data_IF_562970093507
#
_entry.id   IF_562970093507
#
_cell.length_a   1.000
_cell.length_b   1.000
_cell.length_c   1.000
_cell.angle_alpha   90.00
_cell.angle_beta   90.00
_cell.angle_gamma   90.00
#
_symmetry.space_group_name_H-M   'P 1'
#
loop_
_entity.id
_entity.type
_entity.pdbx_description
1 polymer ?
#
# COMPACT_ATOMS: atom_id res chain seq x y z
N UNK A 1 18.51 -2.30 54.30
CA UNK A 1 17.37 -2.05 53.72
C UNK A 1 16.85 -1.40 52.23
N UNK A 2 16.85 -2.62 51.74
CA UNK A 2 16.67 -2.20 50.07
C UNK A 2 14.74 -2.33 50.19
N UNK A 3 14.79 -0.97 49.23
CA UNK A 3 13.26 -1.36 48.62
C UNK A 3 12.59 -1.91 47.65
N UNK A 4 11.78 -2.80 48.27
CA UNK A 4 11.12 -3.74 47.23
C UNK A 4 10.35 -3.09 46.12
N UNK A 5 10.50 -2.80 45.26
CA UNK A 5 9.97 -2.59 43.84
C UNK A 5 8.62 -3.38 43.47
N UNK A 6 7.65 -3.86 43.96
CA UNK A 6 6.13 -4.33 43.31
C UNK A 6 6.12 -4.01 41.85
N UNK A 7 6.71 -5.32 41.16
CA UNK A 7 6.90 -4.72 39.75
C UNK A 7 5.10 -5.05 39.24
N UNK A 8 4.69 -3.97 39.03
CA UNK A 8 2.70 -3.91 38.47
C UNK A 8 2.52 -4.57 36.95
N UNK A 9 2.45 -6.27 37.27
CA UNK A 9 2.15 -6.72 35.98
C UNK A 9 0.96 -5.89 35.14
N UNK A 10 1.48 -5.40 34.43
CA UNK A 10 0.58 -4.71 33.22
C UNK A 10 0.41 -6.01 32.54
N UNK A 11 -1.02 -5.97 32.37
CA UNK A 11 -2.12 -6.87 31.52
C UNK A 11 -1.93 -7.07 30.35
N UNK A 12 -0.84 -7.86 29.38
CA UNK A 12 -0.18 -7.81 28.29
C UNK A 12 -2.01 -7.52 27.41
N UNK A 13 -1.40 -6.73 26.30
CA UNK A 13 -2.67 -6.81 25.38
C UNK A 13 -3.01 -8.15 24.76
N UNK A 14 -4.35 -8.61 25.25
CA UNK A 14 -5.06 -9.56 24.42
C UNK A 14 -4.36 -9.02 23.44
N UNK A 15 -3.98 -10.17 22.51
CA UNK A 15 -3.32 -10.33 20.72
C UNK A 15 -5.21 -10.81 20.36
N UNK A 16 -5.37 -9.02 19.27
CA UNK A 16 -6.72 -8.84 18.77
C UNK A 16 -6.33 -10.02 17.55
N UNK A 17 -7.35 -10.77 17.02
CA UNK A 17 -7.55 -11.92 15.96
C UNK A 17 -7.32 -11.05 14.78
N UNK A 18 -5.67 -11.39 14.10
CA UNK A 18 -5.23 -11.13 13.19
C UNK A 18 -6.32 -10.81 11.83
N UNK A 19 -6.44 -9.79 11.09
CA UNK A 19 -7.47 -9.21 10.96
C UNK A 19 -7.48 -10.08 9.57
N UNK A 20 -8.23 -10.83 8.69
CA UNK A 20 -7.78 -12.15 7.92
C UNK A 20 -7.52 -11.37 6.49
N UNK A 21 -6.12 -10.73 6.24
CA UNK A 21 -5.49 -10.13 5.42
C UNK A 21 -5.80 -10.86 3.86
N UNK A 22 -6.70 -9.93 2.87
CA UNK A 22 -6.77 -10.21 1.39
C UNK A 22 -5.42 -11.00 0.97
N UNK A 23 -5.12 -11.95 1.04
CA UNK A 23 -3.83 -11.91 0.29
C UNK A 23 -3.69 -12.47 -1.06
N UNK A 24 -3.67 -11.06 -2.14
CA UNK A 24 -2.84 -11.52 -3.13
C UNK A 24 -1.89 -11.85 -3.27
N UNK A 25 -0.63 -11.25 -4.86
CA UNK A 25 0.38 -11.40 -4.59
C UNK A 25 1.57 -10.97 -3.68
N UNK A 26 0.42 -10.31 -2.80
CA UNK A 26 0.95 -9.09 -1.51
C UNK A 26 1.57 -10.63 -0.31
N UNK A 27 0.98 -11.81 -0.46
CA UNK A 27 1.34 -13.22 0.39
C UNK A 27 2.78 -12.94 -0.03
N UNK A 28 3.16 -13.01 -1.22
CA UNK A 28 4.80 -13.02 -1.39
C UNK A 28 5.59 -12.45 -1.11
N UNK A 29 5.20 -11.32 -0.15
CA UNK A 29 6.01 -10.20 0.03
C UNK A 29 7.46 -10.37 0.95
N UNK A 30 7.17 -11.44 1.57
CA UNK A 30 8.19 -12.45 2.75
C UNK A 30 9.10 -12.73 2.24
N UNK A 31 8.61 -13.60 1.18
CA UNK A 31 9.85 -14.85 0.48
C UNK A 31 10.83 -13.81 -0.47
N UNK A 32 9.70 -12.59 -0.78
CA UNK A 32 10.47 -11.71 -1.66
C UNK A 32 11.41 -11.10 -0.80
N UNK A 33 10.85 -10.48 0.17
CA UNK A 33 11.95 -9.62 1.43
C UNK A 33 13.05 -10.15 1.56
N UNK A 34 13.09 -12.06 1.47
CA UNK A 34 14.10 -13.22 1.82
C UNK A 34 14.63 -12.93 0.74
N UNK A 35 15.01 -12.78 -0.66
CA UNK A 35 16.04 -12.60 -2.04
C UNK A 35 16.43 -11.59 -1.69
N UNK A 36 15.94 -10.48 -1.41
CA UNK A 36 16.42 -8.91 -1.24
C UNK A 36 18.05 -9.20 0.11
N UNK A 37 17.44 -10.20 0.98
CA UNK A 37 18.80 -10.35 1.86
C UNK A 37 20.17 -9.85 1.54
N UNK A 38 21.07 -10.52 0.60
CA UNK A 38 22.14 -9.90 0.01
C UNK A 38 21.90 -8.58 -0.04
N UNK A 39 21.16 -7.96 -0.27
CA UNK A 39 21.30 -6.05 -0.63
C UNK A 39 20.51 -5.76 0.81
N UNK A 40 19.86 -5.87 1.90
CA UNK A 40 19.29 -5.39 2.67
C UNK A 40 21.02 -5.81 3.60
N UNK A 41 21.46 -6.74 3.79
CA UNK A 41 22.76 -7.27 5.04
C UNK A 41 23.94 -5.75 5.02
N UNK A 42 23.96 -5.70 4.02
CA UNK A 42 25.06 -4.81 3.69
C UNK A 42 24.56 -3.02 3.83
N UNK A 43 23.12 -3.44 3.00
CA UNK A 43 22.91 -1.69 3.51
C UNK A 43 22.84 -1.27 4.93
N UNK A 44 22.27 -2.49 5.76
CA UNK A 44 22.19 -2.38 7.28
C UNK A 44 24.02 -1.88 7.90
N UNK A 45 24.65 -2.51 7.63
CA UNK A 45 26.03 -2.94 8.03
C UNK A 45 26.81 -1.18 7.64
N UNK A 46 26.40 -0.77 6.35
CA UNK A 46 26.89 0.00 6.00
C UNK A 46 26.31 1.95 6.37
N UNK A 47 25.26 1.33 7.09
CA UNK A 47 24.09 3.10 7.65
C UNK A 47 23.96 3.15 6.23
N UNK A 48 23.31 2.44 5.51
CA UNK A 48 22.36 3.30 3.95
C UNK A 48 20.83 4.13 4.32
N UNK A 49 20.65 4.63 4.04
CA UNK A 49 19.28 5.67 4.40
C UNK A 49 18.48 4.79 3.81
N UNK A 50 17.78 4.08 4.69
CA UNK A 50 16.20 4.00 3.92
C UNK A 50 15.53 4.79 2.79
N UNK A 51 15.82 6.40 2.51
CA UNK A 51 14.89 7.08 1.60
C UNK A 51 16.33 6.84 0.36
N UNK A 52 17.19 6.31 0.23
CA UNK A 52 17.83 6.28 -0.92
C UNK A 52 16.80 4.74 -1.67
N UNK A 53 16.63 3.91 -0.86
CA UNK A 53 15.49 2.64 -1.38
C UNK A 53 14.31 3.14 -2.15
N UNK A 54 13.87 4.06 -1.32
CA UNK A 54 12.46 5.16 -1.74
C UNK A 54 13.02 5.81 -3.02
N UNK A 55 13.94 6.16 -2.92
CA UNK A 55 14.50 7.34 -4.57
C UNK A 55 14.85 6.17 -5.99
N UNK A 56 15.63 5.15 -5.38
CA UNK A 56 16.01 4.02 -6.22
C UNK A 56 14.77 3.26 -6.66
N UNK A 57 13.60 3.54 -6.14
CA UNK A 57 12.47 3.03 -6.18
C UNK A 57 11.81 3.40 -7.61
N UNK A 58 11.62 5.04 -6.99
CA UNK A 58 11.46 6.02 -8.06
C UNK A 58 12.18 6.02 -9.28
N UNK A 59 13.38 6.38 -9.25
CA UNK A 59 14.16 6.16 -11.01
C UNK A 59 13.83 5.08 -11.55
N UNK A 60 13.85 3.56 -10.95
CA UNK A 60 13.49 2.41 -11.43
C UNK A 60 11.62 2.45 -11.96
N UNK A 61 10.85 3.12 -11.26
CA UNK A 61 9.31 3.45 -12.40
C UNK A 61 9.52 4.65 -13.35
N UNK A 62 10.70 5.61 -13.06
CA UNK A 62 10.41 6.35 -14.15
C UNK A 62 11.38 5.49 -15.68
N UNK A 63 12.77 4.74 -15.28
CA UNK A 63 12.96 3.42 -15.96
C UNK A 63 12.02 2.69 -17.07
N UNK A 64 10.93 2.28 -16.22
CA UNK A 64 10.20 1.22 -16.03
C UNK A 64 9.30 2.03 -17.52
N UNK A 65 8.60 3.27 -17.00
CA UNK A 65 7.81 3.68 -17.68
C UNK A 65 8.34 4.27 -19.40
N UNK A 66 9.63 5.10 -19.43
CA UNK A 66 10.11 4.48 -20.42
C UNK A 66 10.07 3.11 -21.60
N UNK A 67 10.58 2.32 -20.72
CA UNK A 67 10.76 0.86 -21.40
C UNK A 67 9.37 0.86 -21.83
N UNK A 68 8.25 0.75 -21.07
CA UNK A 68 7.05 0.66 -21.52
C UNK A 68 6.34 1.33 -22.80
N UNK A 69 6.52 2.62 -22.34
CA UNK A 69 6.81 3.53 -23.72
C UNK A 69 7.04 3.42 -25.31
N UNK A 70 8.18 2.52 -24.95
CA UNK A 70 8.90 1.79 -25.86
C UNK A 70 8.18 0.43 -26.56
N UNK A 71 7.68 -0.30 -25.78
CA UNK A 71 7.40 -1.01 -25.78
C UNK A 71 8.31 -2.49 -25.66
N UNK A 72 9.11 -2.01 -24.94
CA UNK A 72 10.55 -3.15 -24.50
C UNK A 72 10.29 -3.81 -23.51
N UNK A 73 9.19 -5.01 -23.22
CA UNK A 73 8.66 -5.60 -22.18
C UNK A 73 9.82 -6.18 -21.15
N UNK A 74 10.98 -6.76 -21.92
CA UNK A 74 11.60 -7.33 -21.09
C UNK A 74 12.18 -6.32 -20.49
N UNK A 75 12.89 -4.98 -20.60
CA UNK A 75 13.07 -3.70 -19.45
C UNK A 75 12.45 -3.35 -19.05
N UNK A 76 10.67 -3.03 -19.49
CA UNK A 76 9.81 -2.48 -18.59
C UNK A 76 9.50 -3.99 -17.14
N UNK A 77 9.54 -5.31 -16.98
CA UNK A 77 9.36 -6.08 -16.53
C UNK A 77 10.65 -6.12 -15.63
N UNK A 78 11.64 -6.11 -15.91
CA UNK A 78 13.22 -5.80 -14.78
C UNK A 78 13.01 -4.58 -14.16
N UNK A 79 12.73 -3.45 -14.19
CA UNK A 79 12.36 -1.95 -13.69
C UNK A 79 11.09 -1.98 -13.18
N UNK A 80 10.15 -2.97 -13.17
CA UNK A 80 9.30 -2.55 -12.12
C UNK A 80 9.61 -3.75 -10.92
N UNK A 81 10.03 -4.99 -11.31
CA UNK A 81 10.97 -5.53 -10.26
C UNK A 81 11.60 -4.74 -9.43
N UNK A 82 12.60 -4.19 -9.85
CA UNK A 82 13.69 -3.35 -9.20
C UNK A 82 12.60 -2.27 -8.31
N UNK A 83 11.53 -1.01 -9.25
CA UNK A 83 10.93 -0.66 -8.55
C UNK A 83 10.05 -0.91 -7.39
N UNK A 84 9.80 -2.37 -7.24
CA UNK A 84 8.77 -3.47 -6.55
C UNK A 84 10.30 -3.75 -5.07
N UNK A 85 11.45 -3.84 -5.31
CA UNK A 85 12.68 -4.36 -4.61
C UNK A 85 13.04 -2.96 -3.70
N UNK A 86 13.06 -1.98 -4.25
CA UNK A 86 13.31 -0.53 -3.47
C UNK A 86 12.31 -0.37 -2.75
N UNK A 87 10.54 -0.52 -2.95
CA UNK A 87 9.20 -0.13 -2.20
C UNK A 87 9.52 -1.28 -0.98
N UNK A 88 10.26 -2.04 -0.81
CA UNK A 88 10.50 -3.24 0.21
C UNK A 88 11.32 -2.92 0.91
N UNK A 89 12.78 -2.79 0.56
CA UNK A 89 13.66 -2.52 1.17
C UNK A 89 14.02 -1.04 2.33
N UNK A 90 13.18 -0.51 1.84
CA UNK A 90 13.40 1.09 2.65
C UNK A 90 12.58 1.01 3.42
N UNK A 91 11.06 0.06 4.09
CA UNK A 91 10.70 -0.26 5.28
C UNK A 91 11.61 -1.49 6.00
N UNK A 92 12.51 -2.45 5.05
CA UNK A 92 12.76 -3.44 5.81
C UNK A 92 14.14 -2.96 6.35
N UNK A 93 15.25 -1.77 5.75
CA UNK A 93 16.19 -1.14 6.20
C UNK A 93 15.92 -0.17 7.57
N UNK A 94 14.85 0.12 7.22
CA UNK A 94 14.33 0.99 8.54
C UNK A 94 14.35 0.46 9.70
N UNK A 95 13.60 -0.99 9.55
CA UNK A 95 13.25 -1.60 10.59
C UNK A 95 14.37 -2.43 11.13
N UNK A 96 15.15 -2.74 10.10
CA UNK A 96 16.21 -3.54 10.65
C UNK A 96 17.77 -2.63 11.65
N UNK A 97 17.17 -2.06 11.18
CA UNK A 97 18.27 -0.95 11.79
C UNK A 97 17.52 0.25 12.92
N UNK A 98 16.23 0.09 13.00
CA UNK A 98 15.85 1.01 14.00
C UNK A 98 15.22 2.47 14.15
N UNK A 99 15.54 2.72 12.65
CA UNK A 99 15.65 4.12 12.43
C UNK A 99 13.94 4.67 11.60
N UNK A 100 13.27 3.56 11.96
CA UNK A 100 11.60 4.04 11.11
C UNK A 100 11.22 5.36 12.38
N UNK A 101 11.11 6.49 11.10
CA UNK A 101 10.33 7.60 11.41
C UNK A 101 9.19 8.09 10.71
N UNK A 102 7.94 9.02 11.56
CA UNK A 102 7.09 9.44 10.44
C UNK A 102 7.27 10.17 9.11
N UNK A 103 7.70 10.72 9.15
CA UNK A 103 8.35 11.64 7.81
C UNK A 103 9.03 10.27 6.69
N UNK A 104 9.57 9.10 6.68
CA UNK A 104 9.66 8.74 6.17
C UNK A 104 8.94 7.46 5.28
N UNK A 105 7.95 7.55 6.22
CA UNK A 105 6.45 6.90 6.13
C UNK A 105 5.80 7.78 4.87
N UNK A 106 5.92 9.34 5.22
CA UNK A 106 4.93 9.81 4.01
C UNK A 106 6.13 10.29 2.47
N UNK A 107 7.36 9.82 2.85
CA UNK A 107 8.54 9.86 1.64
C UNK A 107 7.85 8.37 0.86
N UNK A 108 7.96 7.21 1.70
CA UNK A 108 7.60 6.39 0.43
C UNK A 108 5.86 6.49 0.12
N UNK A 109 5.01 7.09 1.00
CA UNK A 109 3.76 6.87 0.19
C UNK A 109 3.64 7.79 -1.03
N UNK A 110 4.80 9.06 -1.15
CA UNK A 110 4.70 9.89 -2.03
C UNK A 110 5.77 9.18 -3.26
N UNK A 111 6.85 8.21 -3.26
CA UNK A 111 7.61 7.90 -3.63
C UNK A 111 6.67 6.98 -4.73
N UNK A 112 5.63 6.04 -4.09
CA UNK A 112 4.89 5.18 -4.71
C UNK A 112 3.54 5.78 -5.39
N UNK A 113 3.15 7.11 -4.87
CA UNK A 113 2.24 7.93 -5.99
C UNK A 113 3.53 8.04 -6.94
N UNK A 114 4.24 8.66 -7.14
CA UNK A 114 5.02 9.34 -8.36
C UNK A 114 5.18 8.12 -9.10
N UNK A 115 6.02 6.59 -8.68
CA UNK A 115 5.75 5.74 -9.40
C UNK A 115 5.13 4.84 -10.18
N UNK A 116 3.63 5.54 -9.40
CA UNK A 116 2.56 4.50 -9.99
C UNK A 116 2.26 5.59 -11.44
N UNK A 117 2.38 7.06 -10.89
CA UNK A 117 2.37 7.54 -12.24
C UNK A 117 2.98 7.67 -13.51
N UNK A 118 4.14 7.68 -13.14
CA UNK A 118 5.46 7.35 -14.22
C UNK A 118 5.25 5.95 -14.90
N UNK A 119 5.03 4.72 -14.31
CA UNK A 119 4.17 3.81 -14.91
C UNK A 119 3.39 3.87 -16.07
N UNK A 120 2.36 4.75 -15.35
CA UNK A 120 1.06 5.01 -15.96
C UNK A 120 1.12 6.07 -17.37
N UNK A 121 2.22 7.05 -17.13
CA UNK A 121 2.59 7.88 -17.82
C UNK A 121 3.15 7.02 -19.01
N UNK A 122 4.22 5.97 -18.61
CA UNK A 122 4.41 5.05 -19.92
C UNK A 122 3.77 4.17 -20.93
N UNK A 123 2.89 3.98 -19.85
CA UNK A 123 1.64 3.09 -20.27
C UNK A 123 0.90 3.77 -20.92
N UNK A 124 0.36 5.31 -21.00
CA UNK A 124 -0.11 6.19 -22.03
C UNK A 124 0.34 6.07 -23.16
N UNK A 125 1.53 6.78 -23.05
CA UNK A 125 2.54 6.63 -24.33
C UNK A 125 2.20 5.28 -25.32
N UNK A 126 2.35 4.20 -25.05
CA UNK A 126 2.80 3.20 -25.58
C UNK A 126 1.09 2.90 -25.74
N UNK A 127 0.08 3.26 -25.43
CA UNK A 127 -1.22 3.01 -25.58
C UNK A 127 -1.64 3.97 -26.37
N UNK A 128 -0.90 5.46 -26.99
CA UNK A 128 -1.17 6.11 -27.74
C UNK A 128 -0.56 5.87 -29.26
N UNK A 129 0.23 4.95 -29.00
CA UNK A 129 0.89 4.61 -30.43
C UNK A 129 0.46 3.07 -30.87
N UNK A 130 -0.03 2.79 -30.11
CA UNK A 130 -0.71 1.22 -30.67
C UNK A 130 -1.74 1.60 -32.17
N UNK A 131 -2.41 3.06 -32.50
CA UNK A 131 -3.24 2.85 -33.17
C UNK A 131 -2.55 3.39 -34.60
N UNK A 132 -1.66 3.57 -35.07
CA UNK A 132 -0.93 3.30 -36.15
C UNK A 132 -0.35 4.60 -36.52
N UNK A 133 0.10 5.43 -37.33
CA UNK A 133 1.47 6.42 -37.25
C UNK A 133 0.55 7.55 -36.71
N UNK A 134 1.54 8.31 -35.80
CA UNK A 134 1.26 9.25 -34.80
C UNK A 134 0.64 9.06 -33.17
N UNK A 135 0.16 9.99 -32.47
CA UNK A 135 0.47 9.52 -31.15
C UNK A 135 -1.30 9.86 -31.28
N UNK A 136 -2.05 9.14 -30.67
CA UNK A 136 -3.40 9.13 -30.33
C UNK A 136 -3.72 9.21 -29.15
N UNK A 137 -3.62 10.78 -28.81
CA UNK A 137 -3.88 11.11 -27.36
C UNK A 137 -5.42 10.56 -27.11
N UNK A 138 -6.16 10.97 -27.54
CA UNK A 138 -8.00 10.45 -27.03
C UNK A 138 -8.66 9.52 -27.48
N UNK A 139 -7.43 8.27 -27.95
CA UNK A 139 -7.87 7.04 -28.23
C UNK A 139 -8.41 6.69 -26.78
N UNK A 140 -9.83 5.64 -27.09
CA UNK A 140 -10.38 4.97 -26.02
C UNK A 140 -9.04 4.30 -25.14
N UNK A 141 -8.35 3.59 -25.11
CA UNK A 141 -7.15 2.88 -24.71
C UNK A 141 -6.63 3.75 -23.46
N UNK A 142 -6.17 5.03 -24.10
CA UNK A 142 -5.39 6.37 -22.95
C UNK A 142 -6.39 6.99 -21.92
N UNK A 143 -7.81 7.11 -22.15
CA UNK A 143 -9.01 7.52 -21.80
C UNK A 143 -9.22 6.22 -20.46
N UNK A 144 -8.70 5.17 -20.88
CA UNK A 144 -8.97 3.77 -19.56
C UNK A 144 -7.61 3.89 -18.92
N UNK A 145 -6.30 3.86 -19.57
CA UNK A 145 -5.06 4.28 -18.69
C UNK A 145 -5.57 5.47 -17.81
N UNK A 146 -6.10 6.93 -18.07
CA UNK A 146 -5.82 7.76 -16.95
C UNK A 146 -6.91 7.67 -16.14
N UNK A 147 -7.64 6.57 -16.71
CA UNK A 147 -8.97 6.41 -15.31
C UNK A 147 -8.31 5.02 -14.47
N UNK A 148 -7.81 4.32 -14.99
CA UNK A 148 -6.75 3.45 -14.27
C UNK A 148 -5.78 4.13 -13.39
N UNK A 149 -4.73 4.92 -13.52
CA UNK A 149 -4.20 5.71 -12.88
C UNK A 149 -5.01 6.58 -11.63
N UNK A 150 -5.69 7.42 -12.07
CA UNK A 150 -6.97 7.58 -10.83
C UNK A 150 -7.33 7.17 -10.17
N UNK A 151 -7.77 5.87 -10.41
CA UNK A 151 -8.35 4.54 -9.68
C UNK A 151 -7.34 3.80 -8.76
N UNK A 152 -6.31 3.85 -9.07
CA UNK A 152 -4.86 3.21 -8.78
C UNK A 152 -4.23 4.56 -7.24
N UNK A 153 -4.95 5.45 -7.28
CA UNK A 153 -4.69 6.12 -6.06
C UNK A 153 -5.64 5.85 -5.08
N UNK A 154 -7.14 5.34 -5.25
CA UNK A 154 -8.27 5.21 -4.54
C UNK A 154 -7.96 4.66 -2.81
N UNK A 155 -7.44 2.89 -3.63
CA UNK A 155 -7.48 2.11 -2.56
C UNK A 155 -6.19 2.28 -1.30
N UNK A 156 -4.91 3.82 -1.93
CA UNK A 156 -4.18 4.06 -0.54
C UNK A 156 -4.96 5.24 0.19
N UNK A 157 -5.49 6.31 -0.50
CA UNK A 157 -6.09 7.08 -0.17
C UNK A 157 -7.81 6.56 0.74
N UNK A 158 -8.17 5.58 0.54
CA UNK A 158 -9.11 5.28 1.44
C UNK A 158 -8.38 4.28 2.78
N UNK A 159 -7.24 3.97 2.58
CA UNK A 159 -6.52 3.39 3.92
C UNK A 159 -5.98 4.43 4.81
N UNK A 160 -5.71 5.28 3.83
CA UNK A 160 -5.20 6.90 5.27
C UNK A 160 -6.45 7.50 5.49
N UNK A 161 -7.20 7.66 4.89
CA UNK A 161 -8.09 8.17 5.37
C UNK A 161 -9.09 7.52 6.13
N UNK A 162 -9.24 6.37 6.23
CA UNK A 162 -9.54 5.32 7.62
C UNK A 162 -8.67 5.35 8.62
N UNK A 163 -7.55 5.00 8.73
CA UNK A 163 -6.49 5.04 9.43
C UNK A 163 -6.45 6.69 10.47
N UNK A 164 -6.66 7.98 9.59
CA UNK A 164 -6.84 9.09 10.25
C UNK A 164 -8.19 9.55 11.04
N UNK A 165 -9.21 8.12 10.97
CA UNK A 165 -10.60 8.68 11.54
C UNK A 165 -10.32 7.73 12.47
N UNK A 166 -9.12 7.09 12.64
CA UNK A 166 -8.94 5.69 13.63
C UNK A 166 -8.82 4.41 13.49
N UNK A 167 -9.70 3.94 12.36
CA UNK A 167 -9.43 2.41 11.60
C UNK A 167 -7.60 2.04 11.68
N UNK A 168 -7.46 0.62 11.84
CA UNK A 168 -6.09 0.19 11.35
C UNK A 168 -6.39 0.25 9.51
N UNK A 169 -4.97 0.81 9.55
CA UNK A 169 -4.28 1.05 8.25
C UNK A 169 -4.27 -0.33 7.40
N UNK A 170 -4.98 -0.76 5.84
CA UNK A 170 -5.00 -1.98 5.69
C UNK A 170 -4.01 -1.63 4.14
N UNK A 171 -3.67 -2.78 4.09
CA UNK A 171 -2.39 -2.63 2.56
C UNK A 171 -2.89 -3.73 1.55
N UNK A 172 -3.79 -4.87 1.99
CA UNK A 172 -3.58 -6.17 1.05
C UNK A 172 -5.05 -5.62 -0.08
N UNK A 173 -5.47 -6.62 -0.44
CA UNK A 173 -7.21 -6.51 -1.52
C UNK A 173 -6.15 -6.87 -2.86
N UNK A 174 -7.35 -7.44 -3.40
CA UNK A 174 -7.78 -8.18 -5.08
C UNK A 174 -6.14 -7.59 -5.61
N UNK A 175 -6.46 -6.61 -6.25
CA UNK A 175 -5.45 -5.95 -6.88
C UNK A 175 -5.04 -4.46 -5.94
N UNK A 176 -3.59 -4.54 -5.43
CA UNK A 176 -2.23 -4.00 -4.98
C UNK A 176 -1.57 -3.51 -6.34
N UNK A 177 -0.15 -2.62 -5.59
CA UNK A 177 0.66 -2.49 -6.07
C UNK A 177 1.22 -3.36 -7.08
N UNK A 178 1.33 -4.79 -6.60
CA UNK A 178 2.30 -5.94 -7.35
C UNK A 178 1.52 -6.48 -8.62
N UNK A 179 0.26 -6.58 -8.62
CA UNK A 179 -0.71 -7.26 -9.20
C UNK A 179 -0.55 -6.40 -10.45
N UNK A 180 -0.77 -4.91 -10.03
CA UNK A 180 -0.73 -4.22 -10.99
C UNK A 180 0.51 -3.73 -11.74
N UNK A 181 1.63 -3.98 -11.12
CA UNK A 181 2.67 -3.53 -11.82
C UNK A 181 2.89 -5.79 -12.81
N UNK A 182 2.54 -6.32 -12.21
CA UNK A 182 2.53 -7.69 -13.83
C UNK A 182 1.16 -7.33 -14.41
N UNK A 183 0.38 -6.86 -14.64
CA UNK A 183 -0.70 -6.61 -15.63
C UNK A 183 -0.08 -5.87 -16.45
N UNK A 184 0.58 -4.58 -16.01
CA UNK A 184 1.19 -3.63 -16.59
C UNK A 184 2.11 -4.27 -17.64
N UNK A 185 3.18 -5.14 -17.10
CA UNK A 185 4.24 -6.24 -17.72
C UNK A 185 3.99 -7.09 -18.85
N UNK A 186 2.43 -7.31 -18.33
CA UNK A 186 2.36 -8.54 -19.36
C UNK A 186 1.26 -7.75 -20.58
N UNK A 187 0.57 -6.68 -20.50
CA UNK A 187 0.09 -5.76 -21.61
C UNK A 187 1.06 -5.13 -22.33
N UNK A 188 2.29 -4.86 -21.93
CA UNK A 188 3.36 -4.30 -22.44
C UNK A 188 3.92 -5.91 -23.64
N UNK A 189 4.28 -6.87 -22.97
CA UNK A 189 4.52 -7.99 -24.11
C UNK A 189 3.47 -8.36 -24.68
N UNK A 190 2.34 -8.53 -24.55
CA UNK A 190 1.46 -8.88 -25.02
C UNK A 190 0.30 -7.82 -25.11
N UNK A 191 0.27 -6.76 -26.22
CA UNK A 191 -0.54 -5.81 -26.76
C UNK A 191 -2.11 -5.62 -26.66
N UNK A 192 -2.30 -7.35 -27.74
CA UNK A 192 -3.34 -7.68 -27.71
C UNK A 192 -4.27 -8.07 -26.21
N UNK A 193 -4.14 -8.08 -25.23
CA UNK A 193 -4.31 -8.27 -24.08
C UNK A 193 -5.10 -6.39 -23.31
N UNK A 194 -4.24 -5.45 -23.74
CA UNK A 194 -4.52 -4.62 -23.39
C UNK A 194 -5.32 -4.01 -22.82
N UNK A 195 -6.85 -4.18 -23.51
CA UNK A 195 -8.10 -3.64 -23.18
C UNK A 195 -8.41 -4.57 -21.76
N UNK A 196 -8.11 -5.38 -21.94
CA UNK A 196 -8.76 -6.52 -20.59
C UNK A 196 -8.29 -6.37 -19.55
N UNK A 197 -6.83 -6.18 -19.53
CA UNK A 197 -5.87 -5.39 -18.64
C UNK A 197 -6.34 -3.68 -18.29
N UNK A 198 -6.65 -2.70 -18.77
CA UNK A 198 -7.02 -1.42 -18.68
C UNK A 198 -8.12 -1.96 -17.35
N UNK A 199 -9.32 -2.47 -18.06
CA UNK A 199 -10.40 -3.22 -17.31
C UNK A 199 -10.72 -3.68 -15.86
N UNK A 200 -9.41 -4.56 -15.99
CA UNK A 200 -8.75 -5.07 -14.94
C UNK A 200 -8.07 -3.81 -13.53
N UNK A 201 -7.59 -3.32 -13.86
CA UNK A 201 -6.88 -2.16 -13.80
C UNK A 201 -7.53 -1.49 -12.66
N UNK A 202 -8.87 -0.72 -14.00
CA UNK A 202 -10.12 0.25 -12.86
C UNK A 202 -10.64 -0.69 -12.10
N UNK A 203 -11.52 -2.00 -12.31
CA UNK A 203 -12.31 -2.81 -11.65
C UNK A 203 -11.96 -3.16 -10.69
N UNK A 204 -10.54 -4.02 -10.38
CA UNK A 204 -9.68 -4.63 -9.55
C UNK A 204 -9.51 -3.42 -8.52
N UNK A 205 -8.97 -2.64 -8.61
CA UNK A 205 -8.69 -1.45 -7.89
C UNK A 205 -10.31 -0.70 -7.13
N UNK A 206 -11.17 -1.10 -7.85
CA UNK A 206 -12.50 -0.25 -7.40
C UNK A 206 -12.73 -1.31 -6.15
N UNK A 207 -12.94 -2.31 -6.49
CA UNK A 207 -13.11 -3.27 -5.87
C UNK A 207 -12.16 -3.59 -4.70
N UNK A 208 -10.83 -3.03 -5.11
CA UNK A 208 -9.98 -3.62 -3.48
C UNK A 208 -10.45 -2.28 -2.96
N UNK A 209 -10.64 -0.71 -2.95
CA UNK A 209 -11.49 0.44 -2.63
C UNK A 209 -12.21 -0.03 -1.50
N UNK A 210 -13.28 -0.38 -2.33
CA UNK A 210 -14.63 -0.58 -1.80
C UNK A 210 -14.77 -1.98 -0.37
N UNK A 211 -13.81 -3.00 -0.88
CA UNK A 211 -13.25 -4.07 0.51
C UNK A 211 -12.34 -3.23 1.66
N UNK A 212 -11.58 -2.00 1.38
CA UNK A 212 -10.97 -1.58 1.99
C UNK A 212 -11.80 -0.62 2.98
N UNK A 213 -12.61 -0.10 2.40
CA UNK A 213 -13.77 0.90 3.01
C UNK A 213 -14.91 0.32 3.98
N UNK A 214 -15.40 -0.46 3.16
CA UNK A 214 -15.91 -1.22 4.16
C UNK A 214 -15.37 -2.31 5.19
N UNK A 215 -14.23 -2.51 5.35
CA UNK A 215 -13.58 -3.51 6.89
C UNK A 215 -13.37 -1.78 7.47
N UNK A 216 -13.00 -1.21 7.29
CA UNK A 216 -12.69 0.49 8.23
C UNK A 216 -13.96 0.62 8.52
N UNK A 217 -15.19 0.85 7.79
CA UNK A 217 -16.46 1.13 7.92
C UNK A 217 -17.27 0.08 9.60
N UNK A 218 -16.80 -0.75 9.40
CA UNK A 218 -17.16 -2.06 10.18
C UNK A 218 -16.00 -1.70 11.94
N UNK A 219 -15.47 -1.49 11.53
CA UNK A 219 -14.01 -1.49 12.49
C UNK A 219 -14.41 -0.26 13.25
N UNK A 220 -14.40 0.64 12.59
CA UNK A 220 -15.09 2.29 13.47
C UNK A 220 -16.40 2.07 14.37
N UNK A 221 -17.42 1.41 14.06
CA UNK A 221 -18.57 1.00 14.18
C UNK A 221 -18.44 0.20 15.64
N UNK A 222 -17.31 -0.84 15.52
CA UNK A 222 -16.96 -2.02 16.56
C UNK A 222 -16.62 -1.20 17.86
N UNK A 223 -15.33 0.16 17.57
CA UNK A 223 -14.78 0.71 18.48
C UNK A 223 -16.00 2.01 18.92
N UNK A 224 -16.76 2.29 17.91
CA UNK A 224 -17.93 3.30 18.84
C UNK A 224 -18.59 2.22 19.80
N UNK A 225 -19.35 1.39 19.43
CA UNK A 225 -20.05 0.35 20.22
C UNK A 225 -19.13 0.53 21.79
N UNK A 226 -17.74 -0.18 21.64
CA UNK A 226 -16.81 -0.16 22.57
C UNK A 226 -17.12 1.05 23.50
N UNK A 227 -16.84 1.95 23.00
CA UNK A 227 -16.65 3.37 23.76
C UNK A 227 -18.10 4.00 24.33
N UNK A 228 -19.09 3.58 24.02
CA UNK A 228 -20.56 3.67 24.13
C UNK A 228 -20.76 2.72 25.44
N UNK A 229 -20.47 1.39 25.56
CA UNK A 229 -20.66 0.50 26.38
C UNK A 229 -20.07 1.07 27.63
N UNK A 230 -18.12 0.99 27.54
CA UNK A 230 -17.35 1.65 28.44
C UNK A 230 -18.14 3.11 29.05
N UNK A 231 -18.54 4.16 28.34
CA UNK A 231 -19.19 5.15 28.70
C UNK A 231 -19.99 4.87 29.81
N UNK A 232 -21.43 4.36 28.91
CA UNK A 232 -22.17 3.80 29.99
C UNK A 232 -21.78 3.45 31.45
N UNK A 233 -20.99 2.46 31.28
CA UNK A 233 -20.68 1.82 32.78
C UNK A 233 -20.01 2.26 33.76
N UNK A 234 -19.28 3.54 32.88
CA UNK A 234 -18.39 4.72 33.93
C UNK A 234 -19.66 5.87 34.47
N UNK A 235 -20.50 6.29 33.55
CA UNK A 235 -21.40 6.99 34.58
C UNK A 235 -22.47 5.86 35.48
N UNK A 236 -22.69 4.90 34.88
CA UNK A 236 -23.06 3.81 36.62
C UNK A 236 -22.57 3.98 37.32
N UNK A 237 -21.27 3.77 37.53
CA UNK A 237 -20.48 3.74 38.77
C UNK A 237 -20.54 5.13 39.12
N UNK A 238 -20.47 6.45 38.66
CA UNK A 238 -20.27 7.77 39.19
C UNK A 238 -21.55 8.13 39.82
N UNK A 239 -22.95 7.88 39.25
CA UNK A 239 -24.15 8.32 39.60
C UNK A 239 -23.92 6.95 40.43
N UNK A 240 -24.38 7.03 41.84
CA UNK A 240 -24.69 6.32 43.21
C UNK A 240 -26.08 6.50 43.05
N UNK A 241 -26.77 5.32 43.39
CA UNK A 241 -28.20 5.65 43.35
C UNK A 241 -28.78 5.91 45.05
N UNK A 242 -28.37 7.37 44.82
CA UNK A 242 -29.32 7.89 45.76
C UNK A 242 -30.67 7.44 45.87
N UNK A 243 -30.98 6.32 46.03
CA UNK A 243 -32.96 6.28 46.56
C UNK A 243 -32.58 7.21 47.97
N UNK A 244 -33.75 8.40 47.65
CA UNK A 244 -34.71 8.95 48.38
C UNK A 244 -35.02 7.70 48.70
N UNK A 245 -34.81 7.77 50.45
CA UNK A 245 -36.18 6.79 51.14
C UNK A 245 -37.13 8.11 51.64
N UNK A 246 -38.28 7.65 50.90
CA UNK A 246 -39.26 8.71 51.50
C UNK A 246 -40.16 7.74 52.54
#
# INVERSE_FOLDING_TARGET
>A
MKPNVAICESSLPTTSPRARQMNGLYALKPWFTRRLTPILDPAVAHNVSPDVFTAAGVVAAGAAGVAIAFGIWPLAALFLVLRLAGANLDGAVARARGVSRPWGFVLNEIGDRASDMLTFAGLAVFAARLHGPGMHWLSWPVIQVLAAALAATLPTFASLAAAAAGATRRNGGPLGKTERCLLIALATAFPVILPVVLTQLVNGTLITTFLRLRAARRELAAKQQEQQVDAGEHLAEVVPLTRVAA
#
